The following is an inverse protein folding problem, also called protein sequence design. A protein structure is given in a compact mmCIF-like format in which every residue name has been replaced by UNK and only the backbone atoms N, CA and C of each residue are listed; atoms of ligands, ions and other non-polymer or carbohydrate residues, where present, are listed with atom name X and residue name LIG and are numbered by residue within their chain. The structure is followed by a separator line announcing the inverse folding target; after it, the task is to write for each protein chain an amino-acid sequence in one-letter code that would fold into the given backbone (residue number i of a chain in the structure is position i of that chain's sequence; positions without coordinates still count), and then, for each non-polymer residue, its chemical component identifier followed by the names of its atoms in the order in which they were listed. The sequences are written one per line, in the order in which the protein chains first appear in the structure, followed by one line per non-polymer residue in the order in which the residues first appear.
data_IF_142533746393
#
_entry.id   IF_142533746393
#
_cell.length_a   1.000
_cell.length_b   1.000
_cell.length_c   1.000
_cell.angle_alpha   90.00
_cell.angle_beta   90.00
_cell.angle_gamma   90.00
#
_symmetry.space_group_name_H-M   'P 1'
#
loop_
_entity.id
_entity.type
_entity.pdbx_description
1 polymer ?
#
# COMPACT_ATOMS: atom_id res chain seq x y z
N UNK A 1 -27.78 6.06 20.84
CA UNK A 1 -27.23 5.35 19.34
C UNK A 1 -26.72 6.35 19.33
N UNK A 2 -24.97 5.64 18.71
CA UNK A 2 -24.22 7.00 18.68
C UNK A 2 -23.57 6.28 17.03
N UNK A 3 -23.88 6.90 16.20
CA UNK A 3 -23.43 6.95 14.62
C UNK A 3 -21.82 7.47 14.42
N UNK A 4 -21.14 6.48 14.34
CA UNK A 4 -19.60 7.17 14.64
C UNK A 4 -19.53 8.05 12.65
N UNK A 5 -18.65 9.21 12.70
CA UNK A 5 -18.02 9.86 11.64
C UNK A 5 -18.80 9.54 10.23
N UNK A 6 -19.38 11.22 10.12
CA UNK A 6 -19.65 11.19 8.44
C UNK A 6 -18.49 12.06 8.11
N UNK A 7 -17.60 10.94 7.15
CA UNK A 7 -16.61 11.82 6.65
C UNK A 7 -16.77 13.45 5.66
N UNK A 8 -16.15 14.50 6.06
CA UNK A 8 -16.41 15.61 5.30
C UNK A 8 -16.73 15.62 4.01
N UNK A 9 -17.84 16.42 3.85
CA UNK A 9 -18.46 16.56 2.63
C UNK A 9 -17.83 16.90 1.26
N UNK A 10 -16.99 15.84 0.73
CA UNK A 10 -16.45 15.75 -0.68
C UNK A 10 -16.04 14.16 -0.62
N UNK A 11 -15.92 13.91 -2.14
CA UNK A 11 -16.06 12.91 -2.52
C UNK A 11 -14.24 12.50 -2.73
N UNK A 12 -14.46 11.39 -2.02
CA UNK A 12 -12.49 10.98 -1.60
C UNK A 12 -11.85 11.10 -2.85
N UNK A 13 -11.18 11.36 -2.88
CA UNK A 13 -10.01 11.82 -4.06
C UNK A 13 -8.56 10.95 -3.85
N UNK A 14 -8.18 9.89 -5.00
CA UNK A 14 -7.34 9.16 -5.54
C UNK A 14 -6.11 9.61 -6.58
N UNK A 15 -5.01 9.35 -6.37
CA UNK A 15 -3.76 8.92 -7.42
C UNK A 15 -4.48 8.24 -8.41
N UNK A 16 -4.56 8.46 -9.58
CA UNK A 16 -5.18 7.37 -11.08
C UNK A 16 -3.65 7.26 -11.94
N UNK A 17 -3.37 5.78 -12.23
CA UNK A 17 -2.28 5.52 -13.31
C UNK A 17 -2.41 4.35 -13.54
N UNK A 18 -2.58 3.89 -14.87
CA UNK A 18 -2.08 2.22 -15.33
C UNK A 18 -1.24 1.64 -15.65
N UNK A 19 -1.07 0.27 -15.78
CA UNK A 19 0.46 -0.39 -16.03
C UNK A 19 1.31 0.31 -16.36
N UNK A 20 1.24 1.23 -17.36
CA UNK A 20 1.95 1.60 -18.37
C UNK A 20 3.37 2.28 -17.27
N UNK A 21 4.53 2.20 -17.38
CA UNK A 21 5.72 3.06 -17.29
C UNK A 21 6.08 4.34 -18.07
N UNK A 22 6.95 5.26 -17.20
CA UNK A 22 6.38 5.87 -16.16
C UNK A 22 4.56 5.79 -15.36
N UNK A 23 4.10 5.65 -14.48
CA UNK A 23 2.87 6.04 -13.98
C UNK A 23 3.23 7.71 -13.35
N UNK A 24 2.73 8.26 -14.07
CA UNK A 24 1.95 9.16 -13.93
C UNK A 24 0.57 9.71 -13.11
N UNK A 25 0.70 9.68 -12.00
CA UNK A 25 -0.54 9.55 -11.19
C UNK A 25 -1.28 11.12 -11.36
N UNK A 26 -2.83 11.23 -11.66
CA UNK A 26 -3.39 12.30 -11.80
C UNK A 26 -4.69 12.16 -10.37
N UNK A 27 -4.89 13.32 -9.47
CA UNK A 27 -5.88 12.99 -8.61
C UNK A 27 -7.29 12.83 -9.30
N UNK A 28 -8.12 11.85 -8.80
CA UNK A 28 -9.62 11.79 -9.76
C UNK A 28 -10.22 11.46 -8.64
N UNK A 29 -11.70 12.04 -8.77
CA UNK A 29 -12.51 11.72 -7.57
C UNK A 29 -13.28 10.33 -7.51
N UNK A 30 -13.58 9.41 -6.30
CA UNK A 30 -13.85 7.76 -6.67
C UNK A 30 -15.27 7.66 -6.22
N UNK A 31 -16.18 6.45 -6.14
CA UNK A 31 -17.29 6.46 -6.50
C UNK A 31 -17.71 6.08 -4.44
N UNK A 32 -18.70 6.58 -3.97
CA UNK A 32 -18.92 6.24 -2.15
C UNK A 32 -18.34 4.60 -1.68
N UNK A 33 -18.59 3.74 -2.85
CA UNK A 33 -18.21 3.03 -1.84
C UNK A 33 -16.53 2.47 -2.64
N UNK A 34 -15.55 2.96 -2.98
CA UNK A 34 -14.48 2.99 -3.40
C UNK A 34 -13.51 3.88 -2.35
N UNK A 35 -12.33 3.36 -2.15
CA UNK A 35 -11.22 3.45 -1.60
C UNK A 35 -9.82 3.84 -2.55
N UNK A 36 -8.86 4.32 -2.48
CA UNK A 36 -8.10 4.41 -2.83
C UNK A 36 -7.15 2.82 -2.38
N UNK A 37 -6.77 2.64 -3.81
CA UNK A 37 -6.11 1.79 -3.95
C UNK A 37 -4.60 1.97 -4.83
N UNK A 38 -3.88 0.57 -4.35
CA UNK A 38 -2.15 0.49 -5.55
C UNK A 38 -2.51 -1.21 -5.64
N UNK A 39 -2.85 -1.27 -6.77
CA UNK A 39 -2.69 -2.91 -7.22
C UNK A 39 -1.20 -3.19 -7.92
N UNK A 40 -0.75 -4.24 -7.63
CA UNK A 40 0.67 -4.62 -7.49
C UNK A 40 0.51 -6.34 -8.43
N UNK A 41 0.81 -6.00 -9.56
CA UNK A 41 0.89 -7.20 -10.71
C UNK A 41 1.77 -8.09 -10.40
N UNK A 42 2.04 -9.49 -10.82
CA UNK A 42 2.60 -10.32 -10.33
C UNK A 42 2.58 -11.52 -11.61
N UNK A 43 3.18 -11.76 -12.60
CA UNK A 43 2.98 -12.65 -13.77
C UNK A 43 3.83 -14.11 -13.59
N UNK A 44 3.62 -15.25 -14.57
CA UNK A 44 4.26 -16.25 -14.04
C UNK A 44 6.19 -15.93 -14.36
N UNK A 45 6.27 -15.14 -15.56
CA UNK A 45 7.61 -14.57 -15.56
C UNK A 45 8.46 -13.61 -14.50
N UNK A 46 7.77 -13.50 -13.37
CA UNK A 46 7.93 -12.66 -12.14
C UNK A 46 8.08 -11.54 -12.91
N UNK A 47 7.33 -10.82 -14.29
CA UNK A 47 7.25 -9.61 -14.24
C UNK A 47 6.63 -8.53 -13.49
N UNK A 48 7.09 -7.44 -13.00
CA UNK A 48 5.63 -6.56 -11.87
C UNK A 48 5.16 -5.49 -12.61
N UNK A 49 3.62 -5.71 -12.14
CA UNK A 49 3.36 -4.46 -12.72
C UNK A 49 2.55 -3.60 -11.38
N UNK A 50 2.37 -2.03 -11.72
CA UNK A 50 1.62 -1.37 -10.80
C UNK A 50 0.76 -0.51 -11.27
N UNK A 51 -0.45 -0.26 -10.86
CA UNK A 51 -1.22 0.91 -10.93
C UNK A 51 -1.60 1.28 -9.95
N UNK A 52 -2.46 2.66 -9.62
CA UNK A 52 -3.36 2.84 -8.43
C UNK A 52 -4.52 3.31 -8.99
N UNK A 53 -5.44 3.81 -8.47
CA UNK A 53 -6.89 4.65 -8.61
C UNK A 53 -7.80 4.07 -7.47
N UNK A 54 -9.26 4.31 -7.91
CA UNK A 54 -10.49 3.85 -6.77
C UNK A 54 -10.61 2.09 -7.05
N UNK A 55 -10.56 1.62 -5.97
CA UNK A 55 -10.97 0.29 -6.41
C UNK A 55 -12.35 0.19 -4.98
N UNK A 56 -13.37 -0.75 -5.43
CA UNK A 56 -14.34 -0.90 -4.64
C UNK A 56 -13.79 -1.81 -3.22
N UNK A 57 -14.75 -1.48 -2.29
CA UNK A 57 -13.69 -1.05 -0.39
C UNK A 57 -13.82 -3.05 -0.83
N UNK A 58 -15.01 -3.59 -0.97
CA UNK A 58 -15.12 -5.15 -1.05
C UNK A 58 -13.71 -5.68 -2.08
N UNK A 59 -13.12 -5.33 -2.76
CA UNK A 59 -12.09 -6.06 -3.75
C UNK A 59 -10.80 -5.94 -2.66
N UNK A 60 -10.87 -5.20 -2.06
CA UNK A 60 -9.26 -4.68 -1.18
C UNK A 60 -8.54 -6.30 -0.94
N UNK A 61 -9.28 -6.82 0.01
CA UNK A 61 -8.74 -8.20 0.53
C UNK A 61 -8.78 -9.65 -0.59
N UNK A 62 -9.58 -9.15 -1.57
CA UNK A 62 -9.28 -10.00 -2.96
C UNK A 62 -8.38 -10.19 -3.60
N UNK A 63 -7.96 -11.37 -3.90
CA UNK A 63 -6.84 -11.24 -5.38
C UNK A 63 -6.94 -11.03 -6.63
N UNK A 64 -6.87 -10.27 -7.25
CA UNK A 64 -7.39 -9.37 -8.41
C UNK A 64 -6.38 -10.89 -9.87
N UNK A 65 -6.88 -9.99 -10.80
CA UNK A 65 -6.16 -10.66 -12.51
C UNK A 65 -6.60 -9.28 -13.45
N UNK A 66 -5.52 -9.31 -14.10
CA UNK A 66 -5.34 -8.17 -14.98
C UNK A 66 -4.77 -8.70 -16.48
N UNK A 67 -4.97 -8.96 -17.41
CA UNK A 67 -4.24 -9.03 -18.70
C UNK A 67 -3.65 -7.53 -19.23
N UNK A 68 -2.31 -7.74 -19.58
CA UNK A 68 -1.33 -6.59 -19.64
C UNK A 68 -0.82 -6.92 -20.72
N UNK A 69 -0.22 -6.21 -22.40
CA UNK A 69 0.19 -6.74 -23.24
C UNK A 69 0.66 -8.25 -23.41
N UNK A 70 -0.67 -8.92 -23.60
CA UNK A 70 -0.64 -10.39 -23.74
C UNK A 70 -0.22 -11.37 -22.63
N UNK A 71 -0.55 -10.24 -21.62
CA UNK A 71 0.27 -11.37 -20.40
C UNK A 71 -0.50 -11.21 -19.44
N UNK A 72 -0.86 -12.06 -18.48
CA UNK A 72 -1.54 -12.01 -17.30
C UNK A 72 -0.70 -12.11 -16.18
N UNK A 73 -1.43 -11.53 -14.73
CA UNK A 73 -0.86 -10.76 -13.86
C UNK A 73 -1.97 -11.37 -12.60
N UNK A 74 -1.52 -11.51 -11.71
CA UNK A 74 -2.12 -11.70 -10.39
C UNK A 74 -1.57 -10.04 -9.48
N UNK A 75 -2.77 -9.68 -9.06
CA UNK A 75 -3.00 -8.66 -8.27
C UNK A 75 -3.07 -8.80 -6.60
N UNK A 76 -2.14 -8.71 -6.27
CA UNK A 76 -2.54 -7.88 -5.02
C UNK A 76 -2.90 -6.11 -4.68
N UNK A 77 -3.59 -6.12 -4.05
CA UNK A 77 -4.17 -4.52 -3.55
C UNK A 77 -3.60 -4.28 -1.90
N UNK A 78 -3.67 -2.57 -1.96
CA UNK A 78 -3.24 -2.21 -0.89
C UNK A 78 -4.10 -0.78 -0.67
N UNK A 79 -5.26 -0.81 0.25
CA UNK A 79 -6.06 0.00 0.22
C UNK A 79 -5.98 1.12 1.21
N UNK A 80 -6.59 1.89 1.41
CA UNK A 80 -6.39 3.61 2.10
C UNK A 80 -7.00 4.33 2.20
N UNK A 81 -7.95 4.71 3.16
CA UNK A 81 -9.60 5.79 3.06
C UNK A 81 -9.69 7.13 3.00
N UNK A 82 -8.16 7.77 3.17
CA UNK A 82 -7.95 9.66 3.21
C UNK A 82 -7.77 9.54 1.87
N UNK A 83 -8.06 11.36 1.64
CA UNK A 83 -7.86 11.54 0.17
C UNK A 83 -6.15 11.57 0.13
N UNK A 84 -6.43 11.38 -1.11
CA UNK A 84 -4.38 10.89 -1.73
C UNK A 84 -3.67 9.83 -1.20
N UNK A 85 -4.35 8.95 -0.45
CA UNK A 85 -3.81 8.50 0.85
C UNK A 85 -2.48 7.46 0.10
N UNK A 86 -2.80 7.06 -1.31
CA UNK A 86 -2.00 6.30 -2.22
C UNK A 86 -0.51 7.05 -3.16
N UNK A 87 -0.69 8.47 -2.70
CA UNK A 87 0.47 9.09 -3.08
C UNK A 87 2.17 8.01 -2.89
N UNK A 88 2.29 7.39 -1.73
CA UNK A 88 2.85 6.78 -1.48
C UNK A 88 4.03 6.00 -2.80
N UNK A 89 4.79 6.23 -3.16
CA UNK A 89 5.28 5.81 -4.09
C UNK A 89 6.13 4.75 -3.73
N UNK A 90 5.91 3.57 -2.89
CA UNK A 90 6.78 2.32 -2.45
C UNK A 90 7.98 2.64 -1.72
N UNK A 91 8.20 3.09 -0.68
CA UNK A 91 9.27 3.56 0.31
C UNK A 91 9.16 2.65 1.55
N UNK A 92 7.40 1.98 1.57
CA UNK A 92 7.05 1.30 3.25
C UNK A 92 7.51 -0.20 2.82
N UNK A 93 9.05 -0.46 2.00
CA UNK A 93 9.67 -1.53 2.40
C UNK A 93 10.87 -1.25 2.63
N UNK A 94 10.84 -0.11 3.55
CA UNK A 94 12.27 -0.49 4.72
C UNK A 94 12.01 -1.37 5.72
N UNK A 95 12.59 -2.42 6.12
CA UNK A 95 11.96 -3.81 6.70
C UNK A 95 12.55 -3.01 8.19
N UNK A 96 11.21 -3.97 8.81
CA UNK A 96 11.83 -3.68 10.93
C UNK A 96 13.03 -3.83 11.05
N UNK A 97 13.94 -3.87 10.41
CA UNK A 97 15.70 -4.26 10.16
C UNK A 97 16.24 -2.94 11.63
N UNK A 98 15.69 -1.71 11.04
CA UNK A 98 15.94 -0.31 11.99
C UNK A 98 15.83 -1.11 13.60
N UNK A 99 14.21 -1.73 14.15
CA UNK A 99 14.35 -1.94 15.50
C UNK A 99 14.97 -3.17 15.68
N UNK A 100 15.08 -4.29 15.41
CA UNK A 100 15.99 -5.04 15.55
C UNK A 100 17.40 -4.61 15.40
N UNK A 101 17.86 -3.72 15.15
CA UNK A 101 19.13 -3.44 15.65
C UNK A 101 19.05 -2.69 16.58
N UNK A 102 18.54 -1.78 16.97
CA UNK A 102 18.44 -1.05 18.08
C UNK A 102 17.99 -2.02 19.85
N UNK A 103 17.16 -2.82 19.30
CA UNK A 103 16.79 -3.82 20.40
C UNK A 103 17.76 -4.52 20.56
N UNK A 104 18.51 -4.98 19.75
CA UNK A 104 20.14 -6.25 19.95
C UNK A 104 20.96 -5.01 20.33
N UNK A 105 21.14 -4.16 19.90
CA UNK A 105 22.15 -3.01 20.87
C UNK A 105 21.93 -2.58 22.49
N UNK A 106 20.60 -2.84 22.82
CA UNK A 106 19.75 -2.34 24.43
C UNK A 106 20.30 -3.81 25.05
N UNK A 107 20.09 -4.76 24.66
CA UNK A 107 20.16 -6.45 25.11
C UNK A 107 22.03 -6.37 25.34
N UNK A 108 22.49 -6.07 24.69
CA UNK A 108 24.23 -6.18 24.84
C UNK A 108 24.26 -5.37 26.06
N UNK A 109 24.12 -4.00 26.20
CA UNK A 109 24.23 -3.09 27.49
C UNK A 109 24.01 -3.97 28.68
N UNK A 110 22.73 -4.92 28.57
CA UNK A 110 22.39 -5.20 29.96
C UNK A 110 23.55 -6.02 30.52
N UNK A 111 23.86 -7.05 29.19
CA UNK A 111 24.92 -8.32 29.88
C UNK A 111 26.78 -7.68 30.17
N UNK A 112 26.70 -6.91 29.57
CA UNK A 112 28.34 -5.88 29.82
C UNK A 112 28.66 -5.55 30.73
N UNK A 113 27.67 -5.05 31.97
CA UNK A 113 27.43 -4.45 33.27
C UNK A 113 27.34 -5.78 34.34
N UNK A 114 27.41 -7.26 34.16
CA UNK A 114 27.27 -7.96 35.20
C UNK A 114 28.69 -8.98 35.18
N UNK A 115 29.92 -8.72 34.58
CA UNK A 115 31.21 -9.64 34.80
C UNK A 115 32.23 -8.59 35.27
N UNK A 116 31.88 -7.41 35.87
CA UNK A 116 33.14 -6.77 36.71
C UNK A 116 32.83 -6.07 38.10
N UNK A 117 32.01 -7.36 39.09
CA UNK A 117 32.27 -7.31 40.56
C UNK A 117 32.70 -8.11 41.10
#
# INVERSE_FOLDING_TARGET
MRFPGRREEGRLRCYTCNFAKPCYPIPTECQDDEVCGISIGTSEQSEVIQRKGCLPRAQCPLQGHATYWERSYSLQHHCCEQDLCNAATTLQRLPSCLLITLLVLMASFTWGGHLLH
#
